data_IF_494396293894
#
_entry.id   IF_494396293894
#
_cell.length_a   1.000
_cell.length_b   1.000
_cell.length_c   1.000
_cell.angle_alpha   90.00
_cell.angle_beta   90.00
_cell.angle_gamma   90.00
#
_symmetry.space_group_name_H-M   'P 1'
#
loop_
_entity.id
_entity.type
_entity.pdbx_description
1 polymer ?
#
# COMPACT_ATOMS: atom_id res chain seq x y z
N UNK A 1 0.01 1.49 6.42
CA UNK A 1 -0.33 2.95 6.39
C UNK A 1 -0.94 3.27 5.38
N UNK A 2 -2.38 3.89 5.46
CA UNK A 2 -3.18 3.98 3.99
C UNK A 2 -2.36 6.07 3.84
N UNK A 3 -2.08 6.36 2.49
CA UNK A 3 -1.83 7.74 2.11
C UNK A 3 -2.90 8.10 1.28
N UNK A 4 -2.80 9.51 0.74
CA UNK A 4 -3.77 10.08 0.25
C UNK A 4 -3.41 11.55 -0.53
N UNK A 5 -3.36 11.86 -1.51
CA UNK A 5 -2.15 12.69 -2.04
C UNK A 5 -3.05 14.07 -2.28
N UNK A 6 -3.96 14.06 -1.85
CA UNK A 6 -4.67 15.11 -2.58
C UNK A 6 -4.45 16.77 -1.80
N UNK A 7 -3.31 17.24 -1.57
CA UNK A 7 -3.15 18.73 -1.46
C UNK A 7 -1.55 18.96 -1.33
N UNK A 8 -0.87 20.02 -1.73
CA UNK A 8 0.90 20.25 -1.22
C UNK A 8 0.72 21.35 0.19
N UNK A 9 -0.20 22.16 0.92
CA UNK A 9 -0.25 22.60 1.74
C UNK A 9 -0.59 23.25 3.17
N UNK A 10 -0.56 22.06 3.87
CA UNK A 10 -1.59 21.93 4.76
C UNK A 10 -0.86 20.64 5.70
N UNK A 11 0.40 21.56 5.99
CA UNK A 11 0.76 20.42 7.33
C UNK A 11 0.39 20.70 8.75
N UNK A 12 -1.14 21.61 8.96
CA UNK A 12 -1.53 22.28 10.33
C UNK A 12 -2.73 22.17 9.73
N UNK A 13 -3.93 20.54 10.32
CA UNK A 13 -4.97 20.51 11.10
C UNK A 13 -5.49 18.92 10.68
N UNK A 14 -4.52 18.08 11.54
CA UNK A 14 -5.23 16.87 11.77
C UNK A 14 -6.99 17.07 12.06
N UNK A 15 -7.81 16.94 10.93
CA UNK A 15 -9.59 16.98 11.69
C UNK A 15 -10.06 16.51 10.56
N UNK A 16 -9.56 15.66 9.43
CA UNK A 16 -10.48 14.85 8.75
C UNK A 16 -9.54 13.23 8.20
N UNK A 17 -9.30 13.05 9.55
CA UNK A 17 -9.11 11.34 9.48
C UNK A 17 -10.42 10.67 9.73
N UNK A 18 -10.57 10.61 8.40
CA UNK A 18 -11.62 9.63 8.01
C UNK A 18 -11.39 8.16 8.61
N UNK A 19 -12.21 8.34 9.96
CA UNK A 19 -12.03 7.16 11.18
C UNK A 19 -12.40 6.14 10.79
N UNK A 20 -11.17 5.31 10.10
CA UNK A 20 -11.62 4.11 9.80
C UNK A 20 -11.64 3.09 11.26
N UNK A 21 -12.67 2.13 11.46
CA UNK A 21 -12.31 1.18 12.64
C UNK A 21 -10.96 1.15 13.34
N UNK A 22 -10.24 1.73 14.49
CA UNK A 22 -9.14 0.63 14.65
C UNK A 22 -8.82 -0.30 14.37
N UNK A 23 -9.68 -1.60 14.83
CA UNK A 23 -9.52 -2.46 14.80
C UNK A 23 -8.81 -3.14 13.63
N UNK A 24 -8.98 -2.61 12.65
CA UNK A 24 -8.27 -3.83 11.38
C UNK A 24 -6.99 -3.17 11.50
N UNK A 25 -6.01 -2.07 11.86
CA UNK A 25 -4.95 -1.88 11.81
C UNK A 25 -3.90 -2.51 12.04
N UNK A 26 -4.38 -3.12 13.21
CA UNK A 26 -3.54 -4.06 13.94
C UNK A 26 -3.60 -5.61 13.42
N UNK A 27 -4.12 -6.05 12.27
CA UNK A 27 -4.68 -7.70 12.09
C UNK A 27 -3.43 -7.56 10.63
N UNK A 28 -3.03 -9.15 10.87
CA UNK A 28 -1.98 -9.89 10.66
C UNK A 28 -2.36 -9.61 8.75
N UNK A 29 -1.29 -9.73 8.05
CA UNK A 29 -1.26 -10.06 6.73
C UNK A 29 -1.40 -11.81 6.25
N UNK A 30 -1.03 -12.80 7.26
CA UNK A 30 -1.22 -14.21 7.32
C UNK A 30 0.12 -14.86 6.40
N UNK A 31 1.12 -13.66 6.57
CA UNK A 31 2.31 -14.00 5.55
C UNK A 31 3.12 -15.20 6.32
N UNK A 32 3.10 -15.66 7.46
CA UNK A 32 3.55 -16.71 8.28
C UNK A 32 3.34 -17.84 8.22
N UNK A 33 1.68 -18.04 7.81
CA UNK A 33 1.02 -19.09 7.63
C UNK A 33 1.05 -19.88 6.18
N UNK A 34 1.27 -18.57 4.87
CA UNK A 34 1.08 -19.21 3.86
C UNK A 34 1.95 -20.71 3.30
N UNK A 35 2.87 -20.78 3.77
CA UNK A 35 3.10 -22.53 3.53
C UNK A 35 2.64 -23.36 3.97
N UNK A 36 2.02 -23.00 5.03
CA UNK A 36 1.20 -24.45 5.78
C UNK A 36 -0.61 -24.10 5.46
N UNK A 37 -0.83 -23.65 5.34
CA UNK A 37 -2.79 -22.85 4.92
C UNK A 37 -2.52 -22.38 4.19
N UNK A 38 -2.61 -21.83 2.66
CA UNK A 38 -2.78 -20.46 1.35
C UNK A 38 -4.01 -20.43 1.91
N UNK A 39 -5.21 -21.09 2.40
CA UNK A 39 -6.38 -20.88 1.95
C UNK A 39 -6.62 -19.37 3.01
N UNK A 40 -6.54 -20.02 4.37
CA UNK A 40 -6.70 -18.65 5.36
C UNK A 40 -5.87 -17.44 5.14
N UNK A 41 -4.40 -18.02 4.29
CA UNK A 41 -3.46 -17.20 4.65
C UNK A 41 -4.09 -15.78 3.46
N UNK A 42 -4.64 -16.08 2.29
CA UNK A 42 -5.06 -15.14 1.46
C UNK A 42 -6.73 -14.87 1.67
N UNK A 43 -7.43 -15.41 2.83
CA UNK A 43 -8.62 -14.97 3.23
C UNK A 43 -8.01 -13.59 4.22
N UNK A 44 -6.94 -13.42 4.86
CA UNK A 44 -6.68 -12.77 5.91
C UNK A 44 -6.10 -11.54 5.11
N UNK A 45 -5.56 -11.57 4.38
CA UNK A 45 -4.91 -10.92 3.04
C UNK A 45 -6.03 -10.15 2.46
N UNK A 46 -7.15 -10.85 1.76
CA UNK A 46 -8.48 -10.46 1.41
C UNK A 46 -9.38 -9.23 2.61
N UNK A 47 -9.23 -9.48 4.13
CA UNK A 47 -9.80 -8.55 4.61
C UNK A 47 -9.35 -7.47 4.74
N UNK A 48 -8.25 -7.47 4.72
CA UNK A 48 -7.21 -6.28 5.09
C UNK A 48 -7.33 -5.58 3.61
N UNK A 49 -7.34 -5.63 2.67
CA UNK A 49 -7.30 -5.11 1.20
C UNK A 49 -8.81 -4.85 1.10
N UNK A 50 -9.92 -5.31 1.12
CA UNK A 50 -11.23 -4.70 1.69
C UNK A 50 -11.49 -3.67 1.90
N UNK A 51 -11.08 -3.48 3.68
CA UNK A 51 -10.67 -2.61 4.25
C UNK A 51 -10.20 -1.30 4.15
N UNK A 52 -9.20 -1.39 3.02
CA UNK A 52 -8.34 -0.56 2.56
C UNK A 52 -8.69 0.05 1.26
N UNK A 53 -9.22 -0.79 0.67
CA UNK A 53 -9.97 -0.17 -1.05
C UNK A 53 -11.47 0.34 -0.36
N UNK A 54 -12.21 0.25 0.49
CA UNK A 54 -13.37 0.61 0.91
C UNK A 54 -12.95 2.09 1.59
N UNK A 55 -11.63 2.51 2.04
CA UNK A 55 -11.68 3.67 2.28
C UNK A 55 -10.80 4.75 1.79
N UNK A 56 -10.47 4.34 -0.47
CA UNK A 56 -10.51 5.21 -0.99
C UNK A 56 -8.86 5.13 -1.01
N UNK A 57 -7.92 4.35 -0.39
CA UNK A 57 -6.54 4.70 -0.23
C UNK A 57 -6.00 4.97 -1.30
N UNK A 58 -5.04 5.82 -1.99
CA UNK A 58 -4.32 5.65 -3.17
C UNK A 58 -3.07 5.00 -2.88
N UNK A 59 -2.42 4.72 -1.89
CA UNK A 59 -1.34 3.50 -1.83
C UNK A 59 -1.09 3.32 -0.52
N UNK A 60 -0.88 1.60 -0.25
CA UNK A 60 -0.85 1.19 0.92
C UNK A 60 0.89 1.16 1.16
N UNK A 61 1.02 1.92 2.35
CA UNK A 61 2.66 1.67 2.99
C UNK A 61 2.88 0.27 3.69
N UNK A 62 4.33 -0.40 3.76
CA UNK A 62 4.71 -1.34 4.51
C UNK A 62 6.02 -1.76 4.74
N UNK A 63 5.98 -1.81 5.91
CA UNK A 63 7.53 -1.95 6.73
C UNK A 63 8.26 -3.22 6.90
N UNK A 64 7.32 -4.57 6.58
CA UNK A 64 7.64 -6.02 6.64
C UNK A 64 7.59 -6.27 5.12
N UNK A 65 8.59 -7.41 4.52
CA UNK A 65 8.72 -7.97 3.58
C UNK A 65 7.81 -8.69 3.13
N UNK A 66 7.49 -9.14 4.41
CA UNK A 66 6.32 -10.61 4.06
C UNK A 66 5.11 -9.78 3.68
N UNK A 67 4.69 -8.88 3.98
CA UNK A 67 3.78 -8.44 3.98
C UNK A 67 3.55 -7.27 2.57
N UNK A 68 4.60 -7.15 1.82
CA UNK A 68 4.35 -7.15 0.59
C UNK A 68 4.28 -8.79 -0.49
N UNK A 69 5.27 -9.57 -0.11
CA UNK A 69 4.67 -11.13 -0.61
C UNK A 69 3.32 -10.85 -0.64
N UNK A 70 2.28 -10.84 0.77
CA UNK A 70 1.35 -11.06 0.95
C UNK A 70 -0.06 -9.64 0.05
N UNK A 71 0.26 -8.73 -0.03
CA UNK A 71 -0.47 -7.47 -0.40
C UNK A 71 -0.45 -7.09 -1.72
N UNK A 72 1.20 -7.05 -2.29
CA UNK A 72 1.78 -6.87 -3.62
C UNK A 72 1.75 -8.26 -4.46
N UNK A 73 2.46 -9.16 -4.11
CA UNK A 73 3.16 -10.55 -4.85
C UNK A 73 1.83 -10.84 -5.10
N UNK A 74 0.65 -11.67 -3.64
CA UNK A 74 -0.07 -12.53 -3.93
C UNK A 74 -1.60 -11.62 -4.51
N UNK A 75 -1.82 -10.48 -4.80
CA UNK A 75 -2.91 -9.48 -4.39
C UNK A 75 -3.70 -9.88 -5.96
N UNK A 76 -2.94 -10.43 -6.79
CA UNK A 76 -3.14 -11.04 -7.85
C UNK A 76 -4.37 -12.41 -7.64
N UNK A 77 -3.82 -12.81 -7.11
CA UNK A 77 -4.31 -14.59 -6.42
C UNK A 77 -5.23 -14.31 -5.70
N UNK A 78 -5.17 -13.51 -4.42
CA UNK A 78 -6.31 -13.09 -4.04
C UNK A 78 -7.52 -12.34 -4.85
N UNK A 79 -7.02 -11.97 -5.78
CA UNK A 79 -7.80 -11.51 -6.86
C UNK A 79 -8.86 -12.44 -7.66
N UNK A 80 -8.11 -13.48 -8.02
CA UNK A 80 -8.48 -14.68 -8.74
C UNK A 80 -9.51 -15.53 -7.96
N UNK A 81 -8.93 -15.66 -6.66
CA UNK A 81 -9.75 -16.63 -6.11
C UNK A 81 -10.88 -15.91 -5.72
N UNK A 82 -11.46 -14.48 -5.16
CA UNK A 82 -12.54 -14.36 -4.63
C UNK A 82 -13.10 -13.54 -5.21
N UNK A 83 -12.79 -13.61 -6.69
CA UNK A 83 -13.76 -13.09 -7.98
C UNK A 83 -13.38 -11.16 -7.36
N UNK A 84 -12.92 -10.66 -7.10
CA UNK A 84 -12.09 -9.34 -6.49
C UNK A 84 -11.28 -8.67 -7.41
N UNK A 85 -11.32 -7.34 -7.44
CA UNK A 85 -10.18 -6.68 -7.87
C UNK A 85 -9.67 -5.17 -7.08
N UNK A 86 -8.69 -4.92 -6.45
CA UNK A 86 -8.11 -3.79 -5.74
C UNK A 86 -7.56 -2.47 -6.64
N UNK A 87 -6.62 -3.22 -7.97
CA UNK A 87 -5.91 -2.83 -8.51
C UNK A 87 -4.87 -1.51 -7.47
N UNK A 88 -4.67 -2.05 -5.88
CA UNK A 88 -4.01 -1.17 -5.01
C UNK A 88 -2.47 -0.90 -4.96
N UNK A 89 -1.96 0.22 -5.25
CA UNK A 89 -0.52 0.07 -5.32
C UNK A 89 0.01 0.03 -3.93
N UNK A 90 1.09 -0.72 -3.47
CA UNK A 90 1.64 -1.21 -2.36
C UNK A 90 2.99 -0.72 -2.44
N UNK A 91 3.80 0.24 -1.27
CA UNK A 91 4.61 0.58 -1.55
C UNK A 91 5.68 -0.11 -0.07
N UNK A 92 6.94 0.04 0.00
CA UNK A 92 7.96 -0.29 1.28
C UNK A 92 8.32 0.99 1.28
N UNK A 93 8.10 1.07 2.88
CA UNK A 93 8.57 2.04 3.66
C UNK A 93 9.98 2.72 3.04
N UNK A 94 10.98 2.36 3.44
CA UNK A 94 12.01 2.88 2.38
C UNK A 94 12.04 3.24 0.87
N UNK A 95 10.97 3.10 0.25
CA UNK A 95 10.86 3.67 -0.91
C UNK A 95 10.23 4.83 -1.13
N UNK A 96 9.83 5.66 0.46
CA UNK A 96 8.90 6.51 0.07
C UNK A 96 9.82 7.45 0.99
N UNK A 97 10.38 6.87 1.92
CA UNK A 97 11.77 7.80 2.85
C UNK A 97 12.83 7.95 2.10
N UNK A 98 13.64 6.93 0.68
CA UNK A 98 14.37 7.98 -0.34
C UNK A 98 13.63 8.82 -0.92
N UNK A 99 12.66 8.64 -1.46
CA UNK A 99 11.59 9.84 -2.34
C UNK A 99 11.79 11.00 -1.29
N UNK A 100 11.47 10.86 -0.41
CA UNK A 100 11.70 12.80 0.43
C UNK A 100 13.04 12.74 1.04
N UNK A 101 13.94 12.02 0.69
CA UNK A 101 15.38 12.00 0.77
C UNK A 101 15.31 12.86 -0.21
N UNK A 102 15.11 13.00 -1.78
CA UNK A 102 15.48 13.15 -2.54
C UNK A 102 15.95 12.64 -3.45
N UNK A 103 15.91 10.86 -3.43
CA UNK A 103 16.50 10.05 -4.12
C UNK A 103 15.33 9.90 -5.32
N UNK A 104 15.66 9.75 -6.50
CA UNK A 104 15.21 9.50 -7.77
C UNK A 104 14.14 8.45 -7.08
N UNK A 105 13.04 8.38 -8.47
CA UNK A 105 11.89 7.41 -8.42
C UNK A 105 13.18 5.63 -8.86
N UNK A 106 14.01 6.22 -9.69
CA UNK A 106 14.63 4.87 -10.42
C UNK A 106 15.45 4.21 -9.39
N UNK A 107 16.31 5.01 -8.61
CA UNK A 107 16.87 4.87 -7.21
C UNK A 107 16.05 3.39 -6.51
N UNK A 108 14.77 4.19 -5.93
CA UNK A 108 13.61 3.75 -5.19
C UNK A 108 13.14 2.65 -6.08
N UNK A 109 13.16 2.25 -7.06
CA UNK A 109 12.68 1.21 -7.83
C UNK A 109 11.24 1.13 -7.71
N UNK A 110 10.67 2.26 -7.96
CA UNK A 110 9.04 2.39 -8.16
C UNK A 110 8.16 1.54 -9.59
N UNK A 111 9.65 1.45 -10.71
CA UNK A 111 8.80 0.70 -11.58
C UNK A 111 8.98 -0.24 -11.52
N UNK A 112 9.46 -1.41 -10.23
CA UNK A 112 9.30 -2.47 -10.24
C UNK A 112 8.18 -2.81 -9.75
N UNK A 113 7.08 -2.10 -8.73
CA UNK A 113 6.08 -2.30 -7.99
C UNK A 113 5.37 -3.15 -8.66
N UNK A 114 4.26 -4.08 -8.51
CA UNK A 114 3.38 -4.66 -9.60
C UNK A 114 2.38 -3.93 -10.20
N UNK A 115 1.92 -2.98 -8.82
CA UNK A 115 0.86 -2.06 -9.44
C UNK A 115 1.55 -0.23 -9.18
N UNK A 116 1.36 0.15 -10.63
CA UNK A 116 2.23 1.48 -10.54
C UNK A 116 1.47 2.63 -9.88
N UNK A 117 2.03 2.62 -8.91
CA UNK A 117 1.53 4.33 -8.62
C UNK A 117 1.37 5.62 -8.94
N UNK A 118 0.71 5.69 -9.68
CA UNK A 118 0.62 6.25 -11.16
C UNK A 118 0.33 7.83 -9.98
N UNK A 119 -0.30 8.51 -9.14
CA UNK A 119 -0.70 9.43 -8.47
C UNK A 119 0.85 9.86 -7.22
N UNK A 120 1.33 9.05 -6.72
CA UNK A 120 2.46 9.09 -5.82
C UNK A 120 3.80 9.70 -7.08
N UNK A 121 3.88 8.96 -7.95
CA UNK A 121 4.75 9.45 -9.50
C UNK A 121 4.61 10.65 -9.90
N UNK A 122 3.38 11.47 -10.22
CA UNK A 122 3.17 12.80 -10.42
C UNK A 122 3.31 13.56 -9.38
N UNK A 123 3.30 13.10 -8.00
CA UNK A 123 3.48 13.74 -7.32
C UNK A 123 5.13 14.07 -6.31
N UNK A 124 5.63 12.84 -6.95
CA UNK A 124 7.57 12.43 -6.69
C UNK A 124 7.99 13.57 -7.71
N UNK A 125 7.32 13.31 -9.06
CA UNK A 125 7.76 14.38 -10.13
C UNK A 125 8.45 15.76 -9.84
N UNK A 126 7.02 16.07 -9.00
CA UNK A 126 7.19 17.64 -8.56
C UNK A 126 8.04 18.35 -7.72
N UNK A 127 8.91 17.19 -6.65
CA UNK A 127 9.66 17.21 -5.74
C UNK A 127 11.50 17.55 -6.11
N UNK A 128 11.37 16.53 -6.87
CA UNK A 128 12.48 15.57 -7.21
C UNK A 128 12.85 16.82 -7.92
N UNK A 129 12.54 17.68 -8.50
CA UNK A 129 12.69 18.91 -9.90
C UNK A 129 13.46 20.45 -8.94
N UNK A 130 13.05 20.69 -7.43
CA UNK A 130 14.12 21.33 -6.84
C UNK A 130 15.16 21.30 -6.09
#
# INVERSE_FOLDING_TARGET
>A
MAVTTSSPRTCTTASTTRRTPKAWIGQCCGGGILGFDEETALLLTKQKLDHVTAVQADAMVLICPFCSIMYEANQRRVEKFYETEYKLPVLYYPQILGLAMGFSLEEMGIKLNRVKPRKLIKFASRQVGK
#
